data_IF_577215485060
#
_entry.id   IF_577215485060
#
_cell.length_a   1.000
_cell.length_b   1.000
_cell.length_c   1.000
_cell.angle_alpha   90.00
_cell.angle_beta   90.00
_cell.angle_gamma   90.00
#
_symmetry.space_group_name_H-M   'P 1'
#
loop_
_entity.id
_entity.type
_entity.pdbx_description
1 polymer ?
#
# COMPACT_ATOMS: atom_id res chain seq x y z
N UNK A 1 9.82 13.38 -14.75
CA UNK A 1 9.54 12.03 -14.10
C UNK A 1 10.95 11.24 -14.17
N UNK A 2 11.77 11.05 -15.03
CA UNK A 2 12.85 10.14 -14.45
C UNK A 2 14.34 11.38 -13.85
N UNK A 3 14.28 12.59 -14.07
CA UNK A 3 15.06 13.31 -13.06
C UNK A 3 14.40 13.30 -11.44
N UNK A 4 13.57 13.45 -11.36
CA UNK A 4 12.90 12.90 -9.97
C UNK A 4 12.92 11.94 -9.13
N UNK A 5 13.16 10.44 -10.14
CA UNK A 5 13.63 9.25 -9.95
C UNK A 5 15.19 8.91 -9.13
N UNK A 6 16.03 10.02 -9.97
CA UNK A 6 17.68 9.77 -9.58
C UNK A 6 17.51 10.20 -8.07
N UNK A 7 16.77 10.87 -7.24
CA UNK A 7 16.68 11.43 -5.91
C UNK A 7 16.32 9.98 -5.03
N UNK A 8 16.19 8.93 -5.27
CA UNK A 8 16.22 7.86 -4.62
C UNK A 8 16.91 7.42 -3.60
N UNK A 9 17.26 7.64 -2.31
CA UNK A 9 18.34 7.14 -1.94
C UNK A 9 18.26 5.57 -2.49
N UNK A 10 17.59 4.90 -2.87
CA UNK A 10 17.69 3.21 -3.17
C UNK A 10 18.34 3.31 -4.82
N UNK A 11 18.36 4.05 -5.38
CA UNK A 11 19.09 4.23 -6.89
C UNK A 11 20.90 4.02 -6.78
N UNK A 12 21.21 3.10 -7.04
CA UNK A 12 22.47 2.20 -6.88
C UNK A 12 22.55 1.76 -5.95
N UNK A 13 21.64 1.20 -4.73
CA UNK A 13 22.10 0.58 -3.49
C UNK A 13 21.81 -0.76 -3.88
N UNK A 14 22.89 -1.07 -3.19
CA UNK A 14 22.55 -2.99 -3.49
C UNK A 14 21.53 -3.72 -2.29
N UNK A 15 21.45 -4.71 -2.72
CA UNK A 15 20.58 -5.80 -1.60
C UNK A 15 21.37 -6.02 -0.34
N UNK A 16 22.51 -6.42 -0.82
CA UNK A 16 22.94 -6.87 0.39
C UNK A 16 23.69 -5.47 1.44
N UNK A 17 24.11 -4.43 0.73
CA UNK A 17 24.35 -3.37 1.59
C UNK A 17 22.94 -2.93 2.37
N UNK A 18 22.25 -2.72 1.69
CA UNK A 18 20.89 -2.65 2.59
C UNK A 18 19.99 -3.59 3.53
N UNK A 19 20.55 -4.60 3.20
CA UNK A 19 19.72 -5.60 4.41
C UNK A 19 21.06 -5.41 5.97
N UNK A 20 22.46 -5.23 5.18
CA UNK A 20 23.38 -5.20 5.72
C UNK A 20 23.52 -3.68 7.53
N UNK A 21 23.04 -2.72 6.35
CA UNK A 21 22.81 -1.76 7.32
C UNK A 21 21.73 -1.83 8.44
N UNK A 22 20.54 -2.49 7.61
CA UNK A 22 19.29 -2.61 8.97
C UNK A 22 19.27 -3.75 9.81
N UNK A 23 19.98 -4.57 9.37
CA UNK A 23 20.58 -5.35 10.33
C UNK A 23 21.57 -4.95 11.32
N UNK A 24 22.62 -4.02 10.94
CA UNK A 24 23.43 -3.33 11.59
C UNK A 24 22.92 -2.49 12.89
N UNK A 25 21.60 -1.70 12.28
CA UNK A 25 21.02 -0.69 13.45
C UNK A 25 19.93 -1.83 13.97
N UNK A 26 19.02 -2.47 13.48
CA UNK A 26 17.53 -2.86 14.25
C UNK A 26 18.16 -4.25 14.77
N UNK A 27 19.03 -4.93 14.37
CA UNK A 27 18.87 -6.46 14.54
C UNK A 27 18.01 -7.20 13.83
N UNK A 28 18.28 -8.52 13.91
CA UNK A 28 16.93 -9.62 13.38
C UNK A 28 15.73 -9.65 14.10
N UNK A 29 15.68 -9.71 15.44
CA UNK A 29 14.47 -9.77 16.13
C UNK A 29 13.40 -8.45 15.52
N UNK A 30 13.59 -7.48 15.91
CA UNK A 30 12.90 -5.99 15.64
C UNK A 30 12.86 -5.97 13.88
N UNK A 31 13.57 -6.17 12.99
CA UNK A 31 12.98 -6.80 11.61
C UNK A 31 12.28 -7.55 11.16
N UNK A 32 11.98 -8.86 12.24
CA UNK A 32 11.06 -9.65 11.59
C UNK A 32 9.78 -8.92 12.64
N UNK A 33 10.17 -8.56 13.96
CA UNK A 33 8.51 -7.52 14.63
C UNK A 33 7.59 -6.77 13.77
N UNK A 34 8.33 -5.99 12.95
CA UNK A 34 8.21 -4.99 12.00
C UNK A 34 7.54 -5.70 10.58
N UNK A 35 8.49 -6.69 9.98
CA UNK A 35 8.38 -6.83 8.46
C UNK A 35 7.51 -8.00 8.51
N UNK A 36 7.70 -9.34 9.48
CA UNK A 36 7.04 -9.94 9.47
C UNK A 36 7.63 -11.02 8.49
N UNK A 37 8.64 -11.27 7.84
CA UNK A 37 9.30 -11.41 6.56
C UNK A 37 10.14 -12.99 7.54
N UNK A 38 9.24 -14.50 7.34
CA UNK A 38 10.58 -15.58 8.06
C UNK A 38 11.74 -15.65 7.83
N UNK A 39 12.69 -14.92 6.78
CA UNK A 39 13.68 -14.74 6.29
C UNK A 39 14.88 -14.13 7.75
N UNK A 40 13.72 -13.25 8.56
CA UNK A 40 14.54 -12.77 9.91
C UNK A 40 14.57 -13.36 11.25
N UNK A 41 13.72 -14.76 10.95
CA UNK A 41 13.06 -15.31 12.31
C UNK A 41 13.96 -16.41 12.34
N UNK A 42 13.87 -17.54 11.14
CA UNK A 42 14.04 -18.69 11.20
C UNK A 42 15.67 -18.97 11.14
N UNK A 43 16.29 -19.24 11.60
CA UNK A 43 17.84 -19.14 12.00
C UNK A 43 18.63 -18.18 10.98
N UNK A 44 18.85 -16.95 10.83
CA UNK A 44 18.61 -15.72 10.44
C UNK A 44 20.72 -15.75 10.04
N UNK A 45 20.57 -15.61 7.99
CA UNK A 45 21.39 -15.94 7.94
C UNK A 45 21.33 -15.02 6.72
N UNK A 46 22.80 -13.80 6.60
CA UNK A 46 22.36 -12.69 5.76
C UNK A 46 22.67 -13.83 4.17
N UNK A 47 23.10 -14.51 4.03
CA UNK A 47 23.22 -15.54 2.76
C UNK A 47 21.77 -15.93 2.02
N UNK A 48 21.13 -16.40 3.46
CA UNK A 48 19.88 -17.13 3.21
C UNK A 48 18.95 -16.06 2.97
N UNK A 49 19.01 -14.92 3.25
CA UNK A 49 18.32 -13.79 3.60
C UNK A 49 17.70 -12.94 2.29
N UNK A 50 19.20 -12.77 1.52
CA UNK A 50 19.57 -12.36 -0.23
C UNK A 50 19.28 -13.34 -0.90
N UNK A 51 19.31 -14.58 -0.31
CA UNK A 51 19.09 -15.33 -1.85
C UNK A 51 17.32 -15.67 -1.80
N UNK A 52 16.52 -14.92 -0.56
CA UNK A 52 15.12 -15.19 -0.38
C UNK A 52 14.43 -13.74 -1.08
N UNK A 53 14.95 -12.95 -0.39
CA UNK A 53 14.82 -11.57 -1.04
C UNK A 53 14.60 -11.27 -3.16
N UNK A 54 15.79 -12.00 -3.40
CA UNK A 54 16.60 -12.54 -4.63
C UNK A 54 15.26 -13.05 -5.55
N UNK A 55 14.50 -14.04 -4.76
CA UNK A 55 13.50 -14.99 -5.37
C UNK A 55 12.31 -14.25 -5.47
N UNK A 56 12.08 -13.76 -4.06
CA UNK A 56 10.43 -13.08 -3.43
C UNK A 56 10.62 -11.76 -3.88
N UNK A 57 9.92 -10.97 -4.76
CA UNK A 57 9.92 -9.43 -5.09
C UNK A 57 9.06 -8.69 -4.54
N UNK A 58 7.89 -9.17 -3.76
CA UNK A 58 6.94 -8.54 -2.95
C UNK A 58 7.63 -8.37 -1.64
N UNK A 59 8.76 -9.32 -0.91
CA UNK A 59 8.96 -9.37 0.27
C UNK A 59 10.17 -8.07 0.18
N UNK A 60 10.88 -8.02 -0.87
CA UNK A 60 12.09 -7.50 -1.70
C UNK A 60 11.41 -5.66 -0.95
N UNK A 61 10.40 -5.83 -2.25
CA UNK A 61 9.50 -4.14 -2.03
C UNK A 61 9.30 -3.85 -0.32
N UNK A 62 9.21 -4.62 0.08
CA UNK A 62 8.27 -4.65 1.56
C UNK A 62 9.82 -4.05 2.25
N UNK A 63 10.94 -4.69 2.14
CA UNK A 63 12.24 -4.28 2.85
C UNK A 63 12.81 -2.53 2.45
N UNK A 64 12.57 -2.80 1.33
CA UNK A 64 12.88 -1.08 0.48
C UNK A 64 11.69 -0.05 1.07
N UNK A 65 10.70 -0.53 1.25
CA UNK A 65 9.83 0.59 1.50
C UNK A 65 10.28 1.34 3.29
N UNK A 66 10.61 -0.21 3.84
CA UNK A 66 10.82 -0.07 5.27
C UNK A 66 11.90 0.61 5.32
N UNK A 67 13.33 0.62 4.38
CA UNK A 67 14.70 1.15 4.69
C UNK A 67 13.91 2.66 3.85
N UNK A 68 13.34 2.75 3.07
CA UNK A 68 12.86 4.41 2.94
C UNK A 68 12.18 5.07 3.79
N UNK A 69 11.34 4.12 4.72
CA UNK A 69 10.29 5.19 5.80
C UNK A 69 10.56 5.38 7.16
N UNK A 70 11.58 3.94 7.83
CA UNK A 70 12.36 3.86 8.93
C UNK A 70 13.47 3.95 9.07
N UNK A 71 14.05 3.79 8.04
CA UNK A 71 15.90 4.38 8.17
C UNK A 71 15.95 5.01 7.66
N UNK A 72 15.76 5.58 6.45
CA UNK A 72 15.88 6.66 5.84
C UNK A 72 15.00 7.92 6.25
N UNK A 73 13.83 7.64 6.89
CA UNK A 73 12.84 8.83 7.34
C UNK A 73 12.04 9.82 5.90
N UNK A 74 12.32 8.79 5.17
CA UNK A 74 11.82 10.11 3.59
C UNK A 74 10.32 10.22 3.79
N UNK A 75 10.17 10.92 3.56
CA UNK A 75 8.68 11.92 3.51
C UNK A 75 7.57 10.53 2.20
N UNK A 76 6.55 10.25 2.76
CA UNK A 76 5.19 9.23 2.21
C UNK A 76 5.41 10.01 0.37
N UNK A 77 4.93 8.92 -0.04
CA UNK A 77 4.40 9.35 -1.46
C UNK A 77 3.19 9.91 -1.63
N UNK A 78 2.59 10.47 -2.40
CA UNK A 78 1.20 10.82 -2.68
C UNK A 78 0.34 8.99 -3.19
N UNK A 79 -1.01 9.60 -2.97
CA UNK A 79 -1.67 7.59 -2.91
C UNK A 79 -1.22 6.92 -4.56
N UNK A 80 -0.72 8.24 -5.89
CA UNK A 80 -0.36 7.60 -7.26
C UNK A 80 1.02 6.74 -7.14
N UNK A 81 1.88 7.62 -5.82
CA UNK A 81 3.07 7.14 -5.95
C UNK A 81 3.48 5.56 -4.86
N UNK A 82 2.59 5.67 -4.19
CA UNK A 82 2.26 4.48 -3.79
C UNK A 82 2.09 3.16 -4.66
N UNK A 83 1.16 3.59 -5.88
CA UNK A 83 1.03 2.27 -6.76
C UNK A 83 2.80 1.81 -7.13
N UNK A 84 3.19 2.61 -7.37
CA UNK A 84 4.66 2.72 -7.79
C UNK A 84 5.61 1.46 -7.13
N UNK A 85 6.50 1.09 -7.79
CA UNK A 85 7.64 -0.03 -6.98
C UNK A 85 8.69 1.05 -5.53
N UNK A 86 9.00 0.99 -4.75
CA UNK A 86 10.13 1.64 -4.13
C UNK A 86 11.21 2.67 -4.86
N UNK A 87 11.41 1.53 -5.81
CA UNK A 87 12.98 1.93 -6.30
C UNK A 87 12.21 2.97 -8.08
N UNK A 88 10.86 2.98 -8.33
CA UNK A 88 10.47 3.17 -9.06
C UNK A 88 9.87 5.14 -8.88
N UNK A 89 9.60 4.99 -7.44
CA UNK A 89 9.25 6.63 -6.82
C UNK A 89 10.65 7.67 -7.05
N UNK A 90 10.22 8.58 -6.78
CA UNK A 90 10.90 9.93 -6.79
C UNK A 90 10.78 10.85 -5.56
N UNK A 91 11.45 11.10 -5.11
CA UNK A 91 11.48 12.73 -4.08
C UNK A 91 12.01 13.90 -5.02
N UNK A 92 11.56 14.99 -4.00
CA UNK A 92 11.31 16.11 -5.06
C UNK A 92 12.98 16.09 -4.11
N UNK A 93 13.66 17.46 -4.99
CA UNK A 93 14.96 17.96 -5.36
C UNK A 93 15.05 18.53 -3.59
N UNK A 94 16.68 18.28 -3.00
CA UNK A 94 16.74 18.98 -2.09
C UNK A 94 16.14 18.01 -0.69
N UNK A 95 15.87 16.77 -0.58
CA UNK A 95 15.02 16.11 0.14
C UNK A 95 16.39 15.47 0.90
N UNK A 96 16.75 15.54 1.62
CA UNK A 96 17.82 14.92 2.11
C UNK A 96 17.25 13.72 3.31
N UNK A 97 17.91 12.42 3.41
CA UNK A 97 18.16 11.18 4.18
C UNK A 97 18.08 11.69 5.87
N UNK A 98 17.57 11.26 6.50
CA UNK A 98 17.59 11.74 8.31
C UNK A 98 17.93 10.23 8.57
N UNK A 99 18.27 10.33 10.15
CA UNK A 99 18.75 9.02 11.14
C UNK A 99 18.12 8.34 11.36
N UNK A 100 17.95 6.95 11.15
CA UNK A 100 17.14 6.49 11.29
C UNK A 100 15.76 6.31 12.96
N UNK A 101 14.88 5.86 12.36
CA UNK A 101 14.03 6.12 13.79
C UNK A 101 14.14 4.82 14.71
N UNK A 102 14.34 4.97 15.73
CA UNK A 102 14.17 4.37 16.80
C UNK A 102 13.44 2.56 16.92
N UNK A 103 13.65 1.80 17.27
CA UNK A 103 12.34 0.45 16.93
C UNK A 103 12.78 -0.19 17.97
N UNK A 104 11.44 -0.63 19.00
CA UNK A 104 11.87 -1.59 19.84
C UNK A 104 10.90 -2.66 19.39
N UNK A 105 10.74 -4.05 19.73
CA UNK A 105 9.92 -4.98 19.37
C UNK A 105 8.87 -4.47 20.52
N UNK A 106 8.74 -4.06 21.38
CA UNK A 106 7.71 -3.72 22.54
C UNK A 106 6.53 -2.27 21.90
N UNK A 107 7.61 -1.60 21.14
CA UNK A 107 6.89 -0.44 20.61
C UNK A 107 5.86 -1.04 19.25
N UNK A 108 6.94 -1.66 18.31
CA UNK A 108 6.10 -2.55 17.43
C UNK A 108 5.02 -3.01 17.64
N UNK A 109 4.78 -3.86 18.51
CA UNK A 109 3.88 -4.64 18.96
C UNK A 109 2.78 -3.61 19.56
N UNK A 110 2.87 -2.40 20.44
CA UNK A 110 2.04 -1.46 20.80
C UNK A 110 1.38 -0.58 19.13
N UNK A 111 2.26 -0.37 18.59
CA UNK A 111 1.89 0.06 17.32
C UNK A 111 1.09 -0.52 16.52
N UNK A 112 0.96 -1.85 16.29
CA UNK A 112 0.01 -3.27 16.00
C UNK A 112 -1.28 -2.77 16.48
N UNK A 113 -1.14 -3.14 17.84
CA UNK A 113 -2.16 -3.49 18.64
C UNK A 113 -3.55 -2.76 18.62
N UNK A 114 -2.68 -1.12 18.44
CA UNK A 114 -3.36 0.19 18.31
C UNK A 114 -4.05 0.30 16.96
N UNK A 115 -3.04 -0.04 15.64
CA UNK A 115 -3.49 0.41 14.43
C UNK A 115 -4.88 -0.97 14.21
N UNK A 116 -4.95 -2.80 14.98
CA UNK A 116 -5.96 -3.14 15.06
C UNK A 116 -6.78 -2.46 15.61
N UNK A 117 -6.70 -1.94 16.97
CA UNK A 117 -8.13 -0.98 17.57
C UNK A 117 -8.39 0.44 17.06
N UNK A 118 -7.81 1.04 15.72
CA UNK A 118 -8.39 1.57 15.13
C UNK A 118 -9.18 1.56 14.01
N UNK A 119 -8.62 0.35 13.45
CA UNK A 119 -9.20 -0.25 12.39
C UNK A 119 -10.91 -1.32 12.78
N UNK A 120 -10.80 -2.07 14.07
CA UNK A 120 -11.63 -2.26 14.46
C UNK A 120 -12.66 -1.43 15.24
N UNK A 121 -12.50 -0.24 15.48
CA UNK A 121 -13.57 1.22 15.61
C UNK A 121 -13.85 2.12 14.15
N UNK A 122 -13.13 2.08 13.31
CA UNK A 122 -13.38 2.34 12.31
C UNK A 122 -14.82 1.46 11.33
N UNK A 123 -14.36 0.47 11.02
CA UNK A 123 -15.42 -0.93 11.18
C UNK A 123 -16.54 -0.74 11.95
N UNK A 124 -16.82 -0.54 12.92
CA UNK A 124 -17.77 -0.33 14.01
C UNK A 124 -18.48 0.71 13.32
N UNK A 125 -17.53 2.41 13.46
CA UNK A 125 -18.69 3.48 12.99
C UNK A 125 -18.84 2.70 11.35
N UNK A 126 -18.51 2.82 10.51
CA UNK A 126 -18.87 2.30 9.01
C UNK A 126 -20.38 0.95 9.68
N UNK A 127 -20.21 0.32 10.08
CA UNK A 127 -21.48 -0.28 10.44
C UNK A 127 -22.47 0.03 11.23
N UNK A 128 -22.42 1.12 11.86
CA UNK A 128 -23.24 1.82 12.45
C UNK A 128 -24.13 2.93 11.40
N UNK A 129 -23.45 3.37 10.36
CA UNK A 129 -23.56 4.24 9.45
C UNK A 129 -24.38 3.79 7.76
N UNK A 130 -24.31 2.41 7.79
CA UNK A 130 -24.94 2.09 6.73
C UNK A 130 -26.77 1.82 7.61
N UNK A 131 -27.20 2.83 5.92
CA UNK A 131 -28.66 2.39 6.54
C UNK A 131 -29.06 1.14 6.12
N UNK A 132 -29.74 0.55 7.30
CA UNK A 132 -30.25 -0.84 6.64
C UNK A 132 -30.82 -0.52 5.57
N UNK A 133 -30.51 -1.68 4.74
CA UNK A 133 -32.13 -1.60 3.44
C UNK A 133 -33.06 -2.54 4.06
N UNK A 134 -34.06 -1.70 4.12
CA UNK A 134 -35.43 -2.45 4.88
C UNK A 134 -35.44 -3.62 4.53
N UNK A 135 -35.20 -4.82 5.15
CA UNK A 135 -35.73 -6.15 4.87
C UNK A 135 -36.79 -6.54 4.67
N UNK A 136 -37.78 -5.00 5.10
CA UNK A 136 -39.22 -5.14 4.93
C UNK A 136 -39.51 -3.89 3.46
N UNK A 137 -38.86 -4.32 2.22
CA UNK A 137 -39.34 -4.12 1.52
C UNK A 137 -40.82 -4.99 0.91
N UNK A 138 -41.48 -4.93 0.52
CA UNK A 138 -42.89 -5.72 -0.11
C UNK A 138 -42.20 -5.88 -1.43
N UNK A 139 -42.23 -7.32 -1.66
CA UNK A 139 -41.83 -7.96 -2.70
C UNK A 139 -43.02 -6.72 -3.79
N UNK A 140 -42.29 -6.08 -4.78
CA UNK A 140 -43.46 -5.24 -5.71
C UNK A 140 -43.41 -5.93 -6.64
N UNK A 141 -44.57 -6.91 -6.86
CA UNK A 141 -45.03 -7.31 -7.63
C UNK A 141 -45.41 -6.91 -8.63
N UNK A 142 -44.66 -6.73 -10.32
CA UNK A 142 -45.71 -6.34 -11.11
C UNK A 142 -45.04 -4.24 -11.25
N UNK A 143 -44.11 -3.77 -12.39
CA UNK A 143 -44.28 -2.78 -12.08
C UNK A 143 -43.09 -2.62 -13.77
N UNK A 144 -43.23 -3.03 -14.90
CA UNK A 144 -42.53 -2.53 -16.11
C UNK A 144 -42.73 -1.40 -16.56
N UNK A 145 -42.93 -0.31 -15.68
CA UNK A 145 -43.73 1.02 -16.42
C UNK A 145 -43.38 2.12 -15.51
N UNK A 146 -42.32 3.22 -15.95
CA UNK A 146 -42.25 4.41 -15.45
C UNK A 146 -41.37 5.05 -14.78
N UNK A 147 -40.19 4.79 -15.70
CA UNK A 147 -39.38 5.94 -15.47
C UNK A 147 -38.98 7.05 -16.61
N UNK A 148 -40.23 7.73 -17.20
CA UNK A 148 -39.66 8.60 -18.15
C UNK A 148 -39.49 9.89 -17.13
N UNK A 149 -37.96 10.18 -17.06
CA UNK A 149 -37.22 11.31 -16.52
C UNK A 149 -36.19 11.44 -17.56
N UNK A 150 -36.85 12.58 -18.55
CA UNK A 150 -36.17 13.23 -19.56
C UNK A 150 -35.27 13.81 -19.13
N UNK A 151 -33.69 13.22 -19.05
CA UNK A 151 -32.77 13.86 -19.00
C UNK A 151 -31.98 14.94 -19.52
N UNK A 152 -32.14 16.35 -19.59
CA UNK A 152 -31.93 17.19 -21.41
C UNK A 152 -30.37 17.12 -21.49
N UNK A 153 -30.04 16.29 -20.42
CA UNK A 153 -28.53 16.40 -20.97
C UNK A 153 -27.59 14.81 -21.50
N UNK A 154 -28.93 14.43 -22.00
CA UNK A 154 -28.21 13.10 -22.39
C UNK A 154 -27.88 13.03 -24.34
N UNK A 155 -27.10 13.02 -24.99
CA UNK A 155 -26.81 12.83 -26.31
C UNK A 155 -27.57 11.77 -26.76
N UNK A 156 -28.75 12.20 -27.97
CA UNK A 156 -29.53 11.19 -28.65
C UNK A 156 -28.14 9.62 -29.22
N UNK A 157 -28.67 8.54 -29.06
CA UNK A 157 -28.15 7.65 -29.60
C UNK A 157 -27.88 7.61 -31.03
N UNK A 158 -26.82 7.12 -31.25
CA UNK A 158 -26.12 7.26 -32.61
C UNK A 158 -27.13 6.46 -33.33
N UNK A 159 -27.24 6.87 -34.87
CA UNK A 159 -28.45 6.40 -36.02
C UNK A 159 -27.35 5.87 -36.52
N UNK A 160 -26.18 5.43 -36.89
CA UNK A 160 -25.54 4.85 -37.56
C UNK A 160 -25.45 3.24 -37.66
N UNK A 161 -25.94 2.66 -39.16
CA UNK A 161 -26.87 1.28 -38.74
C UNK A 161 -25.36 0.51 -39.22
N UNK A 162 -24.25 0.66 -38.78
CA UNK A 162 -23.50 0.03 -38.93
C UNK A 162 -22.47 -0.60 -37.30
N UNK A 163 -23.33 0.35 -36.22
CA UNK A 163 -22.74 0.42 -35.05
C UNK A 163 -22.96 -1.20 -34.08
N UNK A 164 -21.90 -2.23 -34.08
CA UNK A 164 -21.90 -3.45 -33.66
C UNK A 164 -22.66 -3.24 -32.39
N UNK A 165 -22.93 -2.50 -31.60
CA UNK A 165 -23.23 -2.17 -30.06
C UNK A 165 -24.67 -1.38 -29.88
N UNK A 166 -25.35 -0.91 -30.89
CA UNK A 166 -26.28 -0.36 -30.54
C UNK A 166 -27.56 -0.88 -31.64
N UNK A 167 -28.50 -1.16 -31.16
CA UNK A 167 -30.22 -1.79 -31.45
C UNK A 167 -30.78 -0.89 -30.42
#
# INVERSE_FOLDING_TARGET
>A
MIEQQQNNPLHGLGLETMVTELVAFYDWKILYASLRLECFNSNPNMAACLKFLKKTEWARERVESFYLYRFKRMPKGDSAQFELKPRERGFADGIVPRKPEELTVELVDEMRVKATADYEEMKRNKDQGKPRYAKDKPRTQDGYAQNKGANANRPAPSQDPNNPWGK
#
